data_IF_019151997219
#
_entry.id   IF_019151997219
#
_cell.length_a   1.000
_cell.length_b   1.000
_cell.length_c   1.000
_cell.angle_alpha   90.00
_cell.angle_beta   90.00
_cell.angle_gamma   90.00
#
_symmetry.space_group_name_H-M   'P 1'
#
loop_
_entity.id
_entity.type
_entity.pdbx_description
1 polymer ?
#
# COMPACT_ATOMS: atom_id res chain seq x y z
N UNK A 1 -3.95 12.06 -16.65
CA UNK A 1 -2.72 13.18 -17.64
C UNK A 1 -1.57 12.73 -17.66
N UNK A 2 -0.80 13.02 -16.61
CA UNK A 2 0.97 12.69 -17.20
C UNK A 2 1.34 11.22 -17.65
N UNK A 3 0.72 10.14 -17.61
CA UNK A 3 1.07 8.90 -17.95
C UNK A 3 1.01 9.05 -19.30
N UNK A 4 -0.32 9.28 -19.93
CA UNK A 4 -0.50 9.52 -21.29
C UNK A 4 0.34 10.28 -21.82
N UNK A 5 0.81 11.06 -21.31
CA UNK A 5 1.41 12.64 -21.95
C UNK A 5 2.72 12.00 -21.99
N UNK A 6 3.06 11.15 -21.10
CA UNK A 6 4.64 10.76 -21.19
C UNK A 6 4.93 9.33 -22.18
N UNK A 7 4.12 8.60 -21.87
CA UNK A 7 3.68 7.66 -23.03
C UNK A 7 4.09 8.12 -24.85
N UNK A 8 2.74 8.99 -24.53
CA UNK A 8 3.00 9.96 -26.37
C UNK A 8 4.19 10.61 -26.90
N UNK A 9 4.66 11.53 -25.88
CA UNK A 9 5.78 11.82 -26.31
C UNK A 9 7.34 10.71 -26.35
N UNK A 10 7.42 9.60 -25.59
CA UNK A 10 8.32 8.22 -25.71
C UNK A 10 7.90 8.03 -27.19
N UNK A 11 6.67 7.19 -27.20
CA UNK A 11 6.48 7.09 -28.84
C UNK A 11 7.19 8.00 -30.42
N UNK A 12 7.03 9.09 -29.51
CA UNK A 12 7.40 10.53 -30.92
C UNK A 12 8.97 10.62 -30.60
N UNK A 13 9.60 10.73 -29.70
CA UNK A 13 10.75 10.72 -29.50
C UNK A 13 12.05 9.87 -29.33
N UNK A 14 11.57 8.32 -29.05
CA UNK A 14 12.35 6.74 -28.40
C UNK A 14 13.42 6.67 -29.11
N UNK A 15 14.66 7.18 -28.51
CA UNK A 15 16.14 7.00 -28.67
C UNK A 15 16.64 5.77 -27.57
N UNK A 16 16.88 4.84 -27.87
CA UNK A 16 17.57 3.45 -27.26
C UNK A 16 18.58 4.16 -26.57
N UNK A 17 19.52 4.88 -26.97
CA UNK A 17 20.51 5.74 -26.66
C UNK A 17 20.69 6.76 -25.69
N UNK A 18 19.69 7.73 -25.55
CA UNK A 18 19.40 8.84 -24.86
C UNK A 18 18.22 8.36 -23.85
N UNK A 19 17.76 8.18 -22.93
CA UNK A 19 16.78 8.06 -22.14
C UNK A 19 16.16 9.01 -21.65
N UNK A 20 17.19 10.32 -21.68
CA UNK A 20 17.39 11.45 -20.81
C UNK A 20 15.94 12.26 -20.25
N UNK A 21 15.30 12.54 -21.24
CA UNK A 21 13.90 13.69 -20.87
C UNK A 21 13.02 13.04 -20.17
N UNK A 22 12.86 11.59 -20.60
CA UNK A 22 11.84 10.31 -19.78
C UNK A 22 12.08 9.86 -18.02
N UNK A 23 13.13 10.34 -17.80
CA UNK A 23 13.78 10.42 -16.63
C UNK A 23 13.47 11.59 -15.51
N UNK A 24 12.73 12.74 -16.13
CA UNK A 24 12.54 14.10 -15.18
C UNK A 24 11.47 13.40 -14.07
N UNK A 25 12.13 13.50 -12.75
CA UNK A 25 11.02 13.34 -11.60
C UNK A 25 11.03 12.07 -11.20
N UNK A 26 11.86 11.06 -12.02
CA UNK A 26 11.42 9.83 -11.80
C UNK A 26 12.86 9.20 -10.51
N UNK A 27 11.97 8.24 -9.29
CA UNK A 27 12.70 7.73 -8.38
C UNK A 27 13.42 6.69 -8.59
N UNK A 28 14.66 6.45 -9.02
CA UNK A 28 15.02 5.28 -9.76
C UNK A 28 15.66 4.40 -8.48
N UNK A 29 15.23 5.01 -7.24
CA UNK A 29 16.40 4.03 -5.74
C UNK A 29 15.31 2.74 -5.65
N UNK A 30 14.18 2.75 -5.93
CA UNK A 30 13.65 1.38 -5.71
C UNK A 30 14.58 0.25 -6.26
N UNK A 31 15.42 0.23 -7.17
CA UNK A 31 16.17 -0.35 -7.59
C UNK A 31 17.57 -1.51 -6.55
N UNK A 32 17.68 -0.39 -5.71
CA UNK A 32 18.55 -0.54 -4.67
C UNK A 32 18.13 -1.66 -3.47
N UNK A 33 16.85 -1.71 -3.16
CA UNK A 33 15.57 -2.65 -2.65
C UNK A 33 15.28 -3.78 -3.13
N UNK A 34 15.47 -3.77 -4.36
CA UNK A 34 15.35 -4.90 -5.75
C UNK A 34 16.22 -6.40 -5.92
N UNK A 35 16.00 -7.40 -6.12
CA UNK A 35 17.09 -8.36 -6.17
C UNK A 35 16.89 -8.39 -8.15
N UNK A 36 17.46 -7.20 -8.42
CA UNK A 36 17.24 -7.49 -10.45
C UNK A 36 17.72 -8.28 -11.26
N UNK A 37 18.47 -9.42 -10.20
CA UNK A 37 19.00 -10.54 -11.07
C UNK A 37 17.83 -11.88 -10.76
N UNK A 38 17.02 -11.83 -10.27
CA UNK A 38 15.46 -12.35 -10.25
C UNK A 38 14.99 -12.52 -11.82
N UNK A 39 15.03 -14.06 -12.37
CA UNK A 39 14.51 -14.14 -13.57
C UNK A 39 13.06 -13.66 -13.65
N UNK A 40 12.12 -13.29 -13.12
CA UNK A 40 10.97 -11.87 -13.32
C UNK A 40 11.49 -10.58 -13.88
N UNK A 41 12.44 -10.35 -13.63
CA UNK A 41 12.91 -8.86 -13.54
C UNK A 41 13.32 -8.39 -14.57
N UNK A 42 13.97 -9.34 -15.61
CA UNK A 42 14.96 -9.53 -16.34
C UNK A 42 14.97 -7.83 -17.82
N UNK A 43 13.61 -7.93 -17.64
CA UNK A 43 13.17 -6.52 -18.40
C UNK A 43 13.05 -5.11 -18.14
N UNK A 44 13.05 -5.46 -16.32
CA UNK A 44 13.60 -4.52 -15.59
C UNK A 44 15.15 -4.10 -15.57
N UNK A 45 15.27 -4.78 -15.62
CA UNK A 45 16.98 -4.67 -15.02
C UNK A 45 17.62 -4.02 -16.85
N UNK A 46 17.11 -4.79 -17.82
CA UNK A 46 17.96 -4.75 -18.40
C UNK A 46 17.82 -2.90 -18.65
N UNK A 47 16.03 -2.58 -18.90
CA UNK A 47 16.13 -0.92 -18.85
C UNK A 47 16.86 -0.12 -17.70
N UNK A 48 16.99 -0.65 -17.07
CA UNK A 48 17.47 0.08 -15.96
C UNK A 48 19.29 0.10 -15.86
N UNK A 49 19.91 -1.09 -16.75
CA UNK A 49 21.62 -0.87 -16.61
C UNK A 49 21.40 -0.19 -18.31
N UNK A 50 20.57 0.27 -19.20
CA UNK A 50 20.70 1.49 -20.45
C UNK A 50 20.28 2.63 -19.46
N UNK A 51 20.06 2.81 -18.14
CA UNK A 51 19.18 4.25 -17.52
C UNK A 51 18.12 4.94 -18.27
N UNK A 52 17.48 4.13 -18.83
CA UNK A 52 15.93 3.89 -19.06
C UNK A 52 14.92 3.77 -17.56
N UNK A 53 14.91 4.56 -16.73
CA UNK A 53 14.20 4.02 -15.26
C UNK A 53 12.95 4.29 -15.23
N UNK A 54 12.59 5.27 -16.32
CA UNK A 54 11.09 5.42 -16.38
C UNK A 54 10.62 4.49 -16.92
N UNK A 55 11.13 3.37 -17.81
CA UNK A 55 10.92 2.21 -18.75
C UNK A 55 11.14 0.88 -17.82
N UNK A 56 12.41 1.44 -16.96
CA UNK A 56 12.36 0.12 -15.84
C UNK A 56 11.18 -0.42 -14.58
N UNK A 57 10.42 1.24 -14.25
CA UNK A 57 9.44 1.03 -13.85
C UNK A 57 8.03 0.65 -14.07
N UNK A 58 7.86 0.82 -15.25
CA UNK A 58 6.54 0.82 -16.37
C UNK A 58 6.80 -1.07 -16.35
N UNK A 59 8.10 -1.49 -16.68
CA UNK A 59 8.02 -3.07 -16.29
C UNK A 59 8.14 -3.58 -15.03
N UNK A 60 8.33 -3.26 -14.49
CA UNK A 60 7.78 -3.39 -13.20
C UNK A 60 6.53 -3.70 -12.60
N UNK A 61 6.23 -2.34 -12.70
CA UNK A 61 4.45 -2.40 -12.94
C UNK A 61 3.73 -3.41 -14.43
N UNK A 62 4.19 -3.88 -14.85
CA UNK A 62 3.64 -4.49 -15.71
C UNK A 62 4.43 -5.90 -15.20
N UNK A 63 4.91 -5.99 -14.40
CA UNK A 63 5.49 -7.62 -13.97
C UNK A 63 4.31 -8.14 -12.49
N UNK A 64 4.39 -6.61 -11.96
CA UNK A 64 3.69 -7.11 -10.63
C UNK A 64 1.86 -7.32 -11.53
N UNK A 65 0.99 -6.61 -12.58
CA UNK A 65 -0.11 -6.47 -13.32
C UNK A 65 0.09 -7.76 -13.97
N UNK A 66 1.18 -8.27 -14.89
CA UNK A 66 0.52 -9.50 -14.91
C UNK A 66 1.05 -10.99 -14.47
N UNK A 67 1.03 -10.58 -12.96
CA UNK A 67 0.97 -12.25 -12.03
C UNK A 67 -0.58 -12.41 -12.30
N UNK A 68 -0.56 -13.67 -12.20
CA UNK A 68 -2.20 -14.22 -11.88
C UNK A 68 -1.73 -15.03 -10.58
N UNK A 69 -0.50 -15.32 -9.84
CA UNK A 69 -0.74 -16.02 -8.79
C UNK A 69 -0.05 -14.72 -7.57
N UNK A 70 -0.10 -15.08 -6.42
CA UNK A 70 0.08 -14.97 -5.42
C UNK A 70 1.97 -15.39 -4.76
N UNK A 71 3.05 -14.35 -4.52
CA UNK A 71 3.83 -15.46 -3.99
C UNK A 71 3.94 -15.06 -3.06
N UNK A 72 2.97 -14.49 -1.98
CA UNK A 72 3.04 -14.72 -0.37
C UNK A 72 1.71 -16.13 -0.13
N UNK A 73 2.94 -16.90 0.69
CA UNK A 73 2.11 -18.16 0.66
C UNK A 73 0.98 -18.17 1.70
N UNK A 74 0.28 -16.82 2.37
CA UNK A 74 -0.25 -16.20 3.79
C UNK A 74 -1.70 -15.96 2.34
N UNK A 75 -1.26 -15.61 1.31
CA UNK A 75 -2.25 -15.37 0.44
C UNK A 75 -2.88 -16.21 -1.08
N UNK A 76 -4.14 -16.53 -0.75
CA UNK A 76 -4.48 -17.64 -1.36
C UNK A 76 -5.63 -16.94 -2.56
N UNK A 77 -5.16 -16.18 -4.07
CA UNK A 77 -5.91 -15.35 -4.75
C UNK A 77 -6.87 -16.36 -5.40
N UNK A 78 -6.63 -17.77 -5.55
CA UNK A 78 -7.71 -18.63 -6.13
C UNK A 78 -8.98 -18.76 -5.67
N UNK A 79 -9.01 -18.82 -4.24
CA UNK A 79 -10.42 -18.42 -3.47
C UNK A 79 -11.22 -17.25 -2.74
N UNK A 80 -10.87 -15.94 -2.88
CA UNK A 80 -10.83 -15.30 -2.46
C UNK A 80 -12.43 -14.89 -2.65
N UNK A 81 -13.19 -14.91 -1.65
CA UNK A 81 -14.74 -14.47 -0.95
C UNK A 81 -14.76 -13.79 0.13
N UNK A 82 -15.15 -12.63 0.00
CA UNK A 82 -15.18 -11.37 1.39
C UNK A 82 -16.63 -11.84 1.78
N UNK A 83 -17.02 -12.00 3.40
CA UNK A 83 -17.54 -12.60 4.02
C UNK A 83 -18.75 -11.16 3.85
N UNK A 84 -20.17 -11.27 4.44
CA UNK A 84 -20.92 -10.04 4.40
C UNK A 84 -20.46 -8.70 5.33
N UNK A 85 -19.45 -8.90 6.29
CA UNK A 85 -19.17 -8.20 7.38
C UNK A 85 -17.88 -7.59 7.03
N UNK A 86 -16.83 -8.63 5.76
CA UNK A 86 -15.65 -7.93 5.32
C UNK A 86 -16.08 -7.10 4.38
N UNK A 87 -17.26 -7.23 3.68
CA UNK A 87 -18.05 -6.36 2.63
C UNK A 87 -17.99 -5.11 3.24
N UNK A 88 -18.73 -4.73 4.25
CA UNK A 88 -19.67 -3.81 5.13
C UNK A 88 -18.20 -2.93 5.68
N UNK A 89 -17.14 -3.63 6.45
CA UNK A 89 -16.02 -2.85 6.57
C UNK A 89 -15.42 -2.34 5.53
N UNK A 90 -14.86 -2.52 4.39
CA UNK A 90 -14.41 -2.47 3.13
C UNK A 90 -15.11 -0.88 2.59
N UNK A 91 -16.54 -0.96 2.75
CA UNK A 91 -17.22 0.32 2.35
C UNK A 91 -17.12 1.36 3.72
N UNK A 92 -17.20 0.96 4.64
CA UNK A 92 -17.12 1.91 5.93
C UNK A 92 -15.35 2.48 6.13
N UNK A 93 -14.64 1.50 5.49
CA UNK A 93 -13.25 2.50 5.53
C UNK A 93 -12.95 3.44 4.78
N UNK A 94 -14.10 4.24 3.64
CA UNK A 94 -13.87 4.84 2.29
C UNK A 94 -13.94 6.09 3.03
N UNK A 95 -13.62 6.77 2.59
CA UNK A 95 -13.29 8.49 2.57
C UNK A 95 -15.08 9.15 3.01
N UNK A 96 -15.93 8.90 2.05
CA UNK A 96 -17.32 9.27 2.43
C UNK A 96 -18.10 8.85 3.18
N UNK A 97 -17.41 7.73 4.14
CA UNK A 97 -17.56 6.73 5.75
C UNK A 97 -17.24 7.24 6.42
N UNK A 98 -16.53 8.37 6.60
CA UNK A 98 -15.48 8.75 7.55
C UNK A 98 -14.33 8.01 8.03
N UNK A 99 -13.72 7.58 7.32
CA UNK A 99 -12.53 6.74 7.59
C UNK A 99 -12.93 6.06 8.51
N UNK A 100 -13.85 4.99 8.50
CA UNK A 100 -14.14 4.07 10.13
C UNK A 100 -13.53 2.87 9.72
N UNK A 101 -12.61 2.79 10.39
CA UNK A 101 -11.89 1.19 10.62
C UNK A 101 -11.94 0.18 11.29
N UNK A 102 -12.34 -0.78 11.00
CA UNK A 102 -12.72 -2.05 12.10
C UNK A 102 -11.28 -2.32 12.93
N UNK A 103 -11.10 -1.53 13.53
CA UNK A 103 -9.40 -2.15 14.47
C UNK A 103 -10.05 -2.68 15.30
N UNK A 104 -9.78 -4.18 15.87
CA UNK A 104 -10.43 -5.13 16.55
C UNK A 104 -10.33 -4.11 18.15
N UNK A 105 -10.91 -4.30 19.03
CA UNK A 105 -11.53 -4.09 20.58
C UNK A 105 -11.64 -2.75 20.91
N UNK A 106 -12.50 -2.16 19.67
CA UNK A 106 -13.45 -1.16 19.96
C UNK A 106 -15.08 -1.80 19.77
N UNK A 107 -15.24 -1.97 21.32
CA UNK A 107 -16.77 -2.69 21.40
C UNK A 107 -17.64 -0.89 22.10
N UNK A 108 -18.92 -1.04 21.37
CA UNK A 108 -19.75 -0.24 21.26
C UNK A 108 -20.77 -0.82 22.35
N UNK A 109 -21.48 -0.14 23.62
CA UNK A 109 -21.95 -0.41 24.48
C UNK A 109 -23.62 -0.50 24.24
N UNK A 110 -23.78 0.91 23.29
CA UNK A 110 -24.94 0.72 22.55
C UNK A 110 -25.46 -0.15 21.31
N UNK A 111 -24.55 -1.19 20.76
CA UNK A 111 -25.06 -1.55 20.04
C UNK A 111 -24.68 -3.08 20.05
N UNK A 112 -23.86 -3.37 21.65
CA UNK A 112 -23.75 -4.54 22.29
C UNK A 112 -22.48 -5.33 21.28
N UNK A 113 -21.81 -5.25 20.26
CA UNK A 113 -20.84 -5.83 19.82
C UNK A 113 -19.63 -4.72 19.64
N UNK A 114 -18.35 -5.42 18.81
CA UNK A 114 -17.53 -4.52 18.10
C UNK A 114 -17.67 -4.11 16.92
N UNK A 115 -17.21 -2.62 17.14
CA UNK A 115 -17.96 -2.13 15.38
C UNK A 115 -16.92 -1.25 15.08
N UNK A 116 -16.90 -0.36 13.60
CA UNK A 116 -16.14 0.24 13.08
C UNK A 116 -16.36 1.65 14.23
N UNK A 117 -14.60 2.05 14.22
CA UNK A 117 -14.75 3.69 15.04
C UNK A 117 -14.30 4.34 13.53
N UNK A 118 -14.51 5.65 13.83
CA UNK A 118 -14.23 6.80 13.03
C UNK A 118 -12.85 7.61 13.16
N UNK A 119 -12.00 7.34 11.82
CA UNK A 119 -10.39 7.75 12.31
C UNK A 119 -10.68 9.39 11.61
N UNK A 120 -11.44 9.57 11.13
CA UNK A 120 -11.60 11.22 10.61
C UNK A 120 -10.79 12.01 11.69
N UNK A 121 -9.78 12.81 11.07
CA UNK A 121 -9.42 14.48 11.17
C UNK A 121 -10.56 15.69 12.24
N UNK A 122 -10.58 16.11 13.89
CA UNK A 122 -11.23 16.94 13.73
C UNK A 122 -11.35 18.13 12.85
N UNK A 123 -10.27 18.38 11.99
CA UNK A 123 -10.13 19.39 11.43
C UNK A 123 -11.29 19.50 9.85
N UNK A 124 -11.76 17.71 9.84
CA UNK A 124 -11.93 17.59 8.68
C UNK A 124 -11.68 17.05 7.18
N UNK A 125 -10.36 16.92 7.58
CA UNK A 125 -9.04 16.58 6.13
C UNK A 125 -8.57 15.51 6.93
N UNK A 126 -8.48 14.55 5.77
CA UNK A 126 -8.05 13.29 6.53
C UNK A 126 -7.98 12.65 7.74
N UNK A 127 -6.80 11.67 7.96
CA UNK A 127 -6.90 10.93 9.09
C UNK A 127 -6.14 11.14 10.14
N UNK A 128 -6.82 10.91 11.77
CA UNK A 128 -5.93 11.08 12.75
C UNK A 128 -5.63 10.02 12.99
N UNK A 129 -4.58 9.46 12.71
CA UNK A 129 -3.77 8.22 13.57
C UNK A 129 -3.56 7.99 14.78
N UNK A 130 -3.53 9.50 15.76
CA UNK A 130 -3.14 9.63 17.26
C UNK A 130 -5.03 9.15 18.20
N UNK A 131 -6.09 8.70 17.30
CA UNK A 131 -7.52 8.56 18.19
C UNK A 131 -7.01 7.60 19.29
N UNK A 132 -7.34 7.06 20.57
CA UNK A 132 -7.84 6.10 20.68
C UNK A 132 -8.80 6.12 21.72
N UNK A 133 -9.85 5.68 20.97
CA UNK A 133 -11.39 5.46 21.65
C UNK A 133 -11.48 4.58 22.65
N UNK A 134 -11.39 3.77 23.08
CA UNK A 134 -11.21 2.77 24.38
C UNK A 134 -10.17 3.26 25.37
N UNK A 135 -9.01 3.82 25.09
CA UNK A 135 -8.34 4.02 26.09
C UNK A 135 -6.84 2.73 26.42
N UNK A 136 -7.72 1.40 25.42
CA UNK A 136 -6.81 0.24 25.60
C UNK A 136 -5.33 -0.32 24.68
N UNK A 137 -4.53 0.07 25.29
CA UNK A 137 -2.84 -0.10 24.40
C UNK A 137 -3.37 -0.87 23.29
N UNK A 138 -3.74 -1.90 22.98
CA UNK A 138 -3.65 -3.29 22.27
C UNK A 138 -4.39 -2.20 20.75
N UNK A 139 -5.77 -1.69 20.87
CA UNK A 139 -6.64 -0.69 20.27
C UNK A 139 -5.25 0.05 19.51
N UNK A 140 -4.65 0.59 20.11
CA UNK A 140 -3.59 1.61 19.80
C UNK A 140 -2.99 1.02 18.57
N UNK A 141 -2.51 -0.44 19.03
CA UNK A 141 -1.26 -0.93 18.53
C UNK A 141 -1.65 -1.80 16.98
N UNK A 142 -2.66 -2.21 17.18
CA UNK A 142 -3.40 -2.86 15.93
C UNK A 142 -4.13 -2.24 14.88
N UNK A 143 -3.86 -0.20 15.58
CA UNK A 143 -4.53 0.61 14.38
C UNK A 143 -3.13 0.41 13.68
N UNK A 144 -2.19 0.18 13.55
CA UNK A 144 -1.05 0.72 13.05
C UNK A 144 -0.64 -1.20 12.44
N UNK A 145 -1.32 -1.85 12.88
CA UNK A 145 -0.39 -3.38 11.88
C UNK A 145 -1.07 -3.13 10.63
N UNK A 146 -2.50 -2.52 10.28
CA UNK A 146 -3.12 -2.58 9.18
C UNK A 146 -3.88 -3.92 8.56
N UNK A 147 -3.90 -4.83 9.46
CA UNK A 147 -4.80 -6.13 9.29
C UNK A 147 -6.46 -5.46 9.05
N UNK A 148 -6.72 -4.66 9.32
CA UNK A 148 -8.12 -3.72 9.08
C UNK A 148 -8.56 -3.51 7.45
N UNK A 149 -7.24 -3.25 7.34
CA UNK A 149 -7.03 -3.13 5.80
C UNK A 149 -7.50 -4.45 4.65
N UNK A 150 -7.44 -5.27 4.94
CA UNK A 150 -7.49 -6.71 4.23
C UNK A 150 -8.68 -7.12 3.84
N UNK A 151 -9.68 -6.89 4.61
CA UNK A 151 -11.17 -6.82 4.23
C UNK A 151 -11.51 -6.00 2.84
N UNK A 152 -10.81 -4.69 2.93
CA UNK A 152 -11.21 -3.71 1.51
C UNK A 152 -10.42 -4.88 0.45
N UNK A 153 -9.23 -5.21 0.72
CA UNK A 153 -8.08 -5.42 -0.07
C UNK A 153 -8.77 -7.01 -0.89
N UNK A 154 -9.46 -8.12 0.00
CA UNK A 154 -10.28 -8.59 -0.75
C UNK A 154 -11.40 -8.59 -1.20
N UNK A 155 -12.35 -7.49 -1.24
CA UNK A 155 -13.61 -7.20 -1.63
C UNK A 155 -13.01 -6.22 -2.71
N UNK A 156 -11.88 -5.69 -2.94
CA UNK A 156 -11.28 -5.28 -4.47
C UNK A 156 -10.85 -6.56 -5.14
N UNK A 157 -10.18 -7.32 -5.20
CA UNK A 157 -9.67 -8.39 -5.53
C UNK A 157 -11.36 -9.40 -6.10
N UNK A 158 -12.14 -9.60 -4.99
CA UNK A 158 -13.54 -10.19 -6.14
C UNK A 158 -14.44 -9.31 -6.45
N UNK A 159 -14.23 -7.94 -6.30
CA UNK A 159 -15.33 -6.91 -7.49
C UNK A 159 -14.62 -6.43 -7.98
N UNK A 160 -13.47 -5.81 -8.64
CA UNK A 160 -12.74 -5.12 -9.50
C UNK A 160 -12.67 -3.78 -9.14
N UNK A 161 -13.52 -3.06 -8.12
CA UNK A 161 -14.13 -1.75 -8.02
C UNK A 161 -13.05 -1.25 -6.85
N UNK A 162 -12.70 0.17 -8.06
CA UNK A 162 -10.75 0.36 -8.37
C UNK A 162 -11.16 1.53 -7.13
N UNK A 163 -12.24 1.72 -6.25
CA UNK A 163 -12.46 2.71 -5.36
C UNK A 163 -11.69 2.29 -4.10
N UNK A 164 -12.01 1.11 -3.57
CA UNK A 164 -11.01 0.15 -2.88
C UNK A 164 -9.61 0.59 -3.12
N UNK A 165 -9.13 0.35 -3.86
CA UNK A 165 -7.45 0.09 -4.77
C UNK A 165 -7.29 1.61 -3.71
N UNK A 166 -8.07 2.90 -4.68
CA UNK A 166 -7.82 4.26 -4.63
C UNK A 166 -7.93 4.78 -2.87
N UNK A 167 -8.55 3.77 -2.34
CA UNK A 167 -9.07 3.90 -0.79
C UNK A 167 -7.30 3.62 -0.07
N UNK A 168 -7.32 2.44 -0.69
CA UNK A 168 -6.11 1.91 0.06
C UNK A 168 -4.68 2.91 -0.32
N UNK A 169 -4.31 3.38 -1.85
CA UNK A 169 -3.26 4.38 -1.98
C UNK A 169 -3.35 5.79 -0.86
N UNK A 170 -4.63 6.33 -1.10
CA UNK A 170 -4.97 7.21 -0.02
C UNK A 170 -4.84 6.90 1.37
N UNK A 171 -5.12 6.48 2.04
CA UNK A 171 -5.56 5.68 3.50
C UNK A 171 -3.95 5.39 3.96
N UNK A 172 -3.15 4.12 3.26
CA UNK A 172 -1.91 3.89 3.46
C UNK A 172 -1.13 4.99 2.81
N UNK A 173 -0.87 5.58 1.99
CA UNK A 173 0.05 6.86 1.64
C UNK A 173 -0.32 7.77 2.82
N UNK A 174 -1.02 8.39 3.36
CA UNK A 174 -1.41 9.22 4.49
C UNK A 174 -0.81 8.90 5.81
N UNK A 175 -0.86 7.94 6.04
CA UNK A 175 -0.24 7.03 7.10
C UNK A 175 1.41 6.71 6.91
N UNK A 176 1.93 6.97 5.93
CA UNK A 176 3.66 6.71 5.29
C UNK A 176 3.68 8.03 5.89
N UNK A 177 3.08 9.36 5.20
CA UNK A 177 3.36 10.93 5.77
C UNK A 177 3.47 11.07 6.89
N UNK A 178 2.27 10.36 7.98
CA UNK A 178 2.07 10.88 9.24
C UNK A 178 3.00 9.97 10.34
N UNK A 179 3.51 8.83 9.80
CA UNK A 179 4.20 8.18 10.70
C UNK A 179 5.51 7.94 10.37
N UNK A 180 6.37 8.77 9.99
CA UNK A 180 7.70 8.26 9.72
C UNK A 180 8.65 7.38 10.29
N UNK A 181 9.34 6.63 9.90
CA UNK A 181 10.27 6.02 10.43
C UNK A 181 11.28 6.80 11.55
N UNK A 182 11.07 6.46 13.03
CA UNK A 182 12.22 6.89 14.04
C UNK A 182 14.00 7.40 13.82
N UNK A 183 14.27 7.91 14.22
CA UNK A 183 15.80 8.38 13.94
C UNK A 183 16.49 6.87 14.51
N UNK A 184 17.52 6.55 14.17
CA UNK A 184 18.30 6.05 14.50
C UNK A 184 18.88 5.64 16.20
N UNK A 185 18.06 4.86 16.76
CA UNK A 185 18.53 4.60 18.53
C UNK A 185 17.27 5.20 19.35
N UNK A 186 16.40 5.57 18.53
CA UNK A 186 15.25 5.81 18.93
C UNK A 186 14.25 4.59 19.90
N UNK A 187 14.60 4.93 21.27
CA UNK A 187 13.42 3.54 22.09
C UNK A 187 11.91 3.58 21.20
N UNK A 188 11.90 2.47 20.47
CA UNK A 188 10.66 2.04 20.20
C UNK A 188 9.44 1.06 20.72
N UNK A 189 9.95 0.71 22.40
CA UNK A 189 9.36 -0.44 22.79
C UNK A 189 8.57 -0.26 23.09
N UNK A 190 7.60 0.96 22.96
CA UNK A 190 6.45 1.59 23.24
C UNK A 190 5.74 2.69 21.93
N UNK A 191 6.37 2.52 21.05
CA UNK A 191 6.15 3.60 20.14
C UNK A 191 4.70 3.07 19.37
N UNK A 192 3.81 3.85 19.30
CA UNK A 192 2.43 3.67 18.30
C UNK A 192 2.76 2.76 17.32
N UNK A 193 3.36 3.42 16.70
CA UNK A 193 3.38 2.60 14.81
C UNK A 193 4.62 2.18 14.72
N UNK A 194 5.99 2.24 15.37
CA UNK A 194 7.48 1.55 15.35
C UNK A 194 7.97 0.44 16.31
N UNK A 195 6.62 0.11 17.08
CA UNK A 195 6.80 -0.98 18.36
C UNK A 195 7.46 -2.21 17.20
N UNK A 196 8.92 -3.28 17.29
CA UNK A 196 8.70 -4.16 16.48
C UNK A 196 7.42 -5.07 16.06
N UNK A 197 7.11 -5.51 17.11
CA UNK A 197 5.79 -6.53 17.01
C UNK A 197 4.51 -5.69 15.78
N UNK A 198 4.71 -4.21 16.05
CA UNK A 198 3.48 -3.60 15.17
C UNK A 198 4.36 -3.65 13.56
N UNK A 199 5.69 -3.51 13.36
CA UNK A 199 6.15 -3.27 12.06
C UNK A 199 6.26 -4.54 11.17
N UNK A 200 6.53 -6.01 12.02
CA UNK A 200 6.28 -6.83 12.09
C UNK A 200 5.00 -7.63 10.83
N UNK A 201 4.20 -6.79 11.99
CA UNK A 201 2.40 -7.65 11.59
C UNK A 201 2.27 -6.83 10.28
N UNK A 202 2.68 -5.49 10.58
CA UNK A 202 2.58 -4.42 9.46
C UNK A 202 3.16 -4.81 7.78
N UNK A 203 4.26 -5.41 8.11
CA UNK A 203 5.14 -5.80 7.23
C UNK A 203 4.17 -6.95 6.41
N UNK A 204 3.90 -7.74 7.14
CA UNK A 204 2.97 -9.16 6.71
C UNK A 204 2.01 -8.69 5.78
N UNK A 205 0.75 -8.00 6.66
CA UNK A 205 -0.29 -7.19 5.62
C UNK A 205 -0.33 -6.70 4.60
N UNK A 206 0.98 -5.61 4.65
CA UNK A 206 1.36 -4.63 3.67
C UNK A 206 1.12 -5.84 2.37
N UNK A 207 2.46 -6.90 2.30
CA UNK A 207 2.88 -7.92 1.88
C UNK A 207 1.26 -7.86 1.10
N UNK A 208 0.93 -8.69 2.01
CA UNK A 208 -0.65 -9.33 1.42
C UNK A 208 -1.26 -8.13 0.86
N UNK A 209 -1.49 -7.26 0.97
CA UNK A 209 -2.47 -5.88 0.23
C UNK A 209 -1.89 -5.71 -0.66
N UNK A 210 -0.35 -5.33 -1.12
CA UNK A 210 -0.06 -5.39 -2.22
C UNK A 210 -0.06 -6.55 -3.39
N UNK A 211 -0.36 -8.12 -2.73
CA UNK A 211 -0.92 -9.46 -3.93
C UNK A 211 -2.12 -8.84 -4.32
N UNK A 212 -3.44 -8.82 -3.17
CA UNK A 212 -4.69 -8.40 -3.76
C UNK A 212 -4.96 -7.28 -4.32
N UNK A 213 -4.22 -6.32 -4.45
CA UNK A 213 -4.18 -4.54 -5.64
C UNK A 213 -3.46 -4.82 -6.58
N UNK A 214 -2.26 -5.74 -6.90
CA UNK A 214 -1.35 -6.14 -7.94
C UNK A 214 -1.52 -5.41 -9.17
N UNK A 215 -3.15 -5.74 -9.41
CA UNK A 215 -3.99 -5.76 -10.82
C UNK A 215 -4.48 -4.15 -10.87
N UNK A 216 -4.49 -3.65 -9.96
CA UNK A 216 -5.41 -1.82 -10.03
C UNK A 216 -4.57 -1.33 -11.22
N UNK A 217 -5.77 -1.12 -11.96
CA UNK A 217 -5.12 0.25 -12.60
C UNK A 217 -5.40 1.71 -11.86
N UNK A 218 -5.51 1.71 -10.85
CA UNK A 218 -5.78 2.59 -9.88
C UNK A 218 -3.67 3.07 -9.28
N UNK A 219 -2.88 2.12 -9.05
CA UNK A 219 -1.83 2.15 -8.95
C UNK A 219 -0.65 3.18 -10.25
N UNK A 220 -0.05 3.87 -9.81
CA UNK A 220 0.82 4.54 -10.31
C UNK A 220 2.87 4.00 -10.18
N UNK A 221 3.28 4.26 -10.95
CA UNK A 221 4.87 3.58 -11.03
C UNK A 221 5.60 4.64 -9.79
N UNK A 222 4.95 5.89 -9.44
CA UNK A 222 5.36 6.51 -8.42
C UNK A 222 4.86 5.95 -7.15
N UNK A 223 3.52 5.36 -6.67
CA UNK A 223 3.00 4.45 -5.90
C UNK A 223 3.77 3.69 -5.47
N UNK A 224 3.84 2.46 -6.86
CA UNK A 224 4.49 1.34 -6.55
C UNK A 224 5.79 1.35 -5.73
N UNK A 225 6.68 2.33 -6.47
CA UNK A 225 8.18 2.73 -6.26
C UNK A 225 7.68 2.78 -4.17
N UNK A 226 7.03 3.87 -3.93
CA UNK A 226 7.08 4.41 -2.28
C UNK A 226 6.12 3.10 -1.93
N UNK A 227 5.71 2.53 -1.76
CA UNK A 227 5.17 1.33 -1.19
C UNK A 227 6.32 0.28 -1.27
N UNK A 228 7.01 0.11 -2.34
CA UNK A 228 8.18 -1.18 -2.24
C UNK A 228 9.24 -0.41 -1.50
N UNK A 229 9.52 0.64 -1.69
CA UNK A 229 10.55 1.42 -0.56
C UNK A 229 10.35 1.33 0.78
N UNK A 230 8.95 1.20 1.51
CA UNK A 230 8.77 1.52 2.66
C UNK A 230 8.55 0.09 3.11
N UNK A 231 8.61 -0.65 2.38
CA UNK A 231 8.07 -2.45 2.54
C UNK A 231 9.73 -3.17 2.84
N UNK A 232 10.47 -2.41 2.61
CA UNK A 232 12.11 -2.69 2.56
C UNK A 232 12.79 -1.77 3.84
N UNK A 233 12.00 -0.75 4.24
CA UNK A 233 12.04 0.48 5.36
C UNK A 233 11.70 -0.68 7.09
N UNK A 234 10.57 -1.34 6.27
CA UNK A 234 10.28 -2.05 7.35
C UNK A 234 11.09 -3.13 7.97
N UNK A 235 11.35 -3.86 6.72
CA UNK A 235 12.52 -5.00 6.46
C UNK A 235 13.82 -4.97 7.68
N UNK A 236 14.29 -3.77 7.57
CA UNK A 236 15.69 -3.16 8.09
C UNK A 236 15.41 -2.35 9.21
#
# INVERSE_FOLDING_TARGET
AGTIFREMKRAEEWDESDPGPMNEGIDASVSEVLDLDYSGLTKVKRAYDIGDYYMALEELMNYYRSRTHGLNPNVDLSSVTPTANELRWADYALRENDYRFYVNNYYDAAAGENVPYSYKSKSGDGIDWTIWPTGEQEQRYQLHRHQWMVPQAKTYYSSQDEKYALNWIEVYGDWIKQNPKPEQGTDVTNHASWRPLDVAARLIDQCALLEYYQQSESGTIEWLTEVLKHLDEHAN
#
